data_IF_552336892667
#
_entry.id   IF_552336892667
#
_cell.length_a   1.000
_cell.length_b   1.000
_cell.length_c   1.000
_cell.angle_alpha   90.00
_cell.angle_beta   90.00
_cell.angle_gamma   90.00
#
_symmetry.space_group_name_H-M   'P 1'
#
loop_
_entity.id
_entity.type
_entity.pdbx_description
1 polymer ?
#
# COMPACT_ATOMS: atom_id res chain seq x y z
N UNK A 1 -7.84 -11.73 -14.27
CA UNK A 1 -5.97 -11.91 -13.57
C UNK A 1 -6.21 -12.93 -12.64
N UNK A 2 -5.68 -13.52 -12.28
CA UNK A 2 -6.00 -14.77 -10.56
C UNK A 2 -4.52 -14.39 -10.25
N UNK A 3 -4.23 -13.84 -9.08
CA UNK A 3 -3.30 -14.19 -8.43
C UNK A 3 -3.53 -14.74 -7.07
N UNK A 4 -2.63 -15.71 -6.44
CA UNK A 4 -2.33 -15.92 -5.41
C UNK A 4 -0.96 -16.52 -4.26
N UNK A 5 -1.40 -16.04 -2.92
CA UNK A 5 -0.54 -16.10 -1.90
C UNK A 5 -0.39 -17.68 -1.39
N UNK A 6 0.66 -18.48 -2.03
CA UNK A 6 0.37 -19.73 -1.44
C UNK A 6 1.08 -19.73 0.04
N UNK A 7 2.25 -18.67 0.51
CA UNK A 7 2.29 -18.00 1.94
C UNK A 7 2.89 -16.81 1.58
N UNK A 8 3.56 -16.68 2.90
CA UNK A 8 4.12 -15.24 2.88
C UNK A 8 5.05 -14.41 2.06
N UNK A 9 5.84 -15.82 1.57
CA UNK A 9 7.03 -15.66 0.75
C UNK A 9 6.81 -16.16 -0.26
N UNK A 10 5.71 -16.96 -1.07
CA UNK A 10 5.49 -17.07 -2.26
C UNK A 10 4.31 -17.00 -2.73
N UNK A 11 4.17 -16.19 -4.08
CA UNK A 11 2.66 -15.88 -4.85
C UNK A 11 2.99 -16.73 -6.38
N UNK A 12 1.91 -16.74 -6.87
CA UNK A 12 1.99 -17.13 -8.01
C UNK A 12 0.57 -16.23 -8.77
N UNK A 13 0.58 -16.11 -10.24
CA UNK A 13 -0.61 -15.57 -11.13
C UNK A 13 -0.28 -16.53 -12.25
N UNK A 14 -1.69 -16.39 -12.74
CA UNK A 14 -2.38 -16.79 -14.57
C UNK A 14 -3.51 -15.25 -14.83
N UNK A 15 -3.02 -15.16 -16.02
CA UNK A 15 -3.02 -14.09 -16.59
C UNK A 15 -3.99 -13.97 -17.61
N UNK A 16 -4.72 -13.79 -17.97
CA UNK A 16 -5.49 -14.07 -19.87
C UNK A 16 -6.55 -12.61 -20.28
N UNK A 17 -5.23 -12.40 -20.79
CA UNK A 17 -6.50 -10.76 -21.45
C UNK A 17 -6.67 -11.23 -23.16
N UNK A 18 -7.60 -10.92 -23.84
CA UNK A 18 -8.47 -11.02 -25.12
C UNK A 18 -8.76 -9.63 -25.34
N UNK A 19 -7.52 -8.94 -26.91
CA UNK A 19 -7.94 -7.66 -27.36
C UNK A 19 -8.95 -7.72 -28.24
N UNK A 20 -10.19 -7.47 -28.51
CA UNK A 20 -10.96 -7.33 -29.64
C UNK A 20 -11.06 -6.24 -30.50
N UNK A 21 -10.41 -6.42 -31.73
CA UNK A 21 -10.16 -4.81 -32.57
C UNK A 21 -11.02 -4.95 -33.69
N UNK A 22 -12.24 -4.49 -33.87
CA UNK A 22 -13.18 -4.56 -35.12
C UNK A 22 -12.41 -4.57 -36.59
N UNK A 23 -11.10 -4.28 -36.99
CA UNK A 23 -10.29 -4.00 -38.07
C UNK A 23 -9.32 -4.91 -38.28
N UNK A 24 -8.75 -5.69 -36.79
CA UNK A 24 -7.05 -6.60 -37.00
C UNK A 24 -8.23 -7.58 -36.33
N UNK A 25 -7.02 -8.63 -36.64
CA UNK A 25 -7.10 -9.93 -35.69
C UNK A 25 -7.20 -9.99 -34.38
N UNK A 26 -7.73 -10.73 -33.64
CA UNK A 26 -8.23 -10.63 -32.73
C UNK A 26 -7.13 -11.36 -31.41
N UNK A 27 -6.16 -10.04 -30.88
CA UNK A 27 -5.00 -11.00 -29.88
C UNK A 27 -5.58 -11.52 -29.00
N UNK A 28 -5.01 -12.47 -28.23
CA UNK A 28 -5.33 -13.26 -26.75
C UNK A 28 -3.95 -13.54 -26.19
N UNK A 29 -3.79 -12.80 -25.29
CA UNK A 29 -2.40 -12.93 -24.00
C UNK A 29 -2.53 -13.52 -23.52
N UNK A 30 -1.82 -14.84 -23.17
CA UNK A 30 -2.05 -15.67 -21.70
C UNK A 30 -0.74 -15.42 -21.15
N UNK A 31 -0.76 -15.42 -19.80
CA UNK A 31 0.68 -15.33 -18.98
C UNK A 31 0.63 -15.94 -17.67
N UNK A 32 1.46 -16.65 -16.95
CA UNK A 32 1.74 -17.35 -15.49
C UNK A 32 3.06 -17.10 -15.11
N UNK A 33 3.21 -16.80 -13.81
CA UNK A 33 4.34 -16.82 -12.91
C UNK A 33 4.32 -16.60 -11.69
N UNK A 34 5.19 -17.15 -11.00
CA UNK A 34 5.55 -17.17 -9.85
C UNK A 34 6.86 -15.75 -9.51
N UNK A 35 6.46 -15.19 -8.31
CA UNK A 35 6.94 -14.44 -7.14
C UNK A 35 7.39 -14.96 -5.95
N UNK A 36 8.63 -14.51 -5.56
CA UNK A 36 9.31 -14.89 -4.01
C UNK A 36 9.83 -13.52 -3.05
N UNK A 37 9.25 -13.31 -2.01
CA UNK A 37 9.80 -12.51 -1.66
C UNK A 37 11.13 -12.73 -0.66
N UNK A 38 12.15 -12.43 -1.14
CA UNK A 38 13.45 -12.78 -0.33
C UNK A 38 13.72 -12.11 0.65
N UNK A 39 13.52 -10.75 0.58
CA UNK A 39 12.77 -10.16 2.02
C UNK A 39 12.11 -9.55 2.04
N UNK A 40 11.69 -8.63 3.50
CA UNK A 40 10.79 -7.96 3.34
C UNK A 40 10.41 -6.49 2.44
N UNK A 41 11.67 -6.06 1.71
CA UNK A 41 11.63 -5.13 0.79
C UNK A 41 12.37 -5.51 -0.48
N UNK A 42 12.54 -6.92 -0.55
CA UNK A 42 13.04 -8.03 -1.51
C UNK A 42 12.16 -8.62 -2.51
N UNK A 43 11.58 -8.47 -3.94
CA UNK A 43 10.90 -9.34 -4.36
C UNK A 43 11.76 -10.12 -6.00
N UNK A 44 11.78 -11.24 -6.35
CA UNK A 44 11.96 -11.67 -7.40
C UNK A 44 10.97 -12.24 -7.96
N UNK A 45 11.01 -12.21 -9.37
CA UNK A 45 9.84 -12.66 -10.07
C UNK A 45 9.99 -12.85 -11.14
N UNK A 46 9.39 -14.55 -12.15
CA UNK A 46 9.15 -15.00 -12.88
C UNK A 46 8.08 -15.56 -13.67
N UNK A 47 8.47 -15.15 -15.04
CA UNK A 47 7.19 -15.24 -15.64
C UNK A 47 7.75 -15.85 -17.16
N UNK A 48 5.99 -16.78 -17.74
CA UNK A 48 5.98 -16.66 -19.15
C UNK A 48 4.79 -16.43 -19.81
N UNK A 49 4.97 -15.80 -21.20
CA UNK A 49 3.41 -15.74 -21.60
C UNK A 49 3.79 -15.64 -23.03
N UNK A 50 2.75 -16.14 -23.57
CA UNK A 50 2.00 -16.45 -24.99
C UNK A 50 1.17 -15.62 -25.40
N UNK A 51 1.04 -15.41 -26.78
CA UNK A 51 0.31 -14.91 -27.78
C UNK A 51 -0.15 -15.40 -28.64
N UNK A 52 -1.42 -15.82 -28.70
CA UNK A 52 -2.04 -16.17 -29.95
C UNK A 52 -2.68 -15.52 -30.75
N UNK A 53 -1.97 -15.07 -31.84
CA UNK A 53 -2.92 -14.53 -33.28
C UNK A 53 -3.56 -15.87 -34.11
N UNK A 54 -4.25 -15.68 -35.21
CA UNK A 54 -4.95 -16.54 -36.15
C UNK A 54 -3.51 -17.21 -36.75
N UNK A 55 -2.66 -16.26 -37.14
CA UNK A 55 -1.65 -17.13 -38.26
C UNK A 55 -0.33 -16.72 -37.79
N UNK A 56 0.21 -16.83 -35.95
CA UNK A 56 1.26 -16.80 -35.80
C UNK A 56 0.93 -16.62 -33.92
N UNK A 57 2.16 -17.45 -33.21
CA UNK A 57 2.30 -17.46 -31.80
C UNK A 57 3.56 -17.15 -31.38
N UNK A 58 3.70 -15.66 -30.49
CA UNK A 58 5.08 -16.11 -29.44
C UNK A 58 5.02 -16.23 -28.20
N UNK A 59 6.03 -16.70 -27.61
CA UNK A 59 6.40 -17.11 -26.21
C UNK A 59 7.41 -16.24 -25.82
N UNK A 60 7.17 -15.84 -24.60
CA UNK A 60 8.05 -14.51 -24.02
C UNK A 60 8.20 -15.20 -22.35
N UNK A 61 9.93 -15.41 -21.88
CA UNK A 61 10.11 -15.62 -20.91
C UNK A 61 10.48 -14.06 -20.05
N UNK A 62 10.53 -13.71 -19.08
CA UNK A 62 10.79 -12.65 -17.95
C UNK A 62 11.26 -12.84 -16.91
N UNK A 63 12.34 -12.47 -16.29
CA UNK A 63 12.63 -12.43 -14.67
C UNK A 63 12.64 -11.01 -14.38
N UNK A 64 12.34 -11.15 -13.51
CA UNK A 64 12.35 -8.97 -12.54
C UNK A 64 12.57 -9.24 -11.27
N UNK A 65 12.90 -8.21 -10.73
CA UNK A 65 13.04 -7.66 -9.34
C UNK A 65 12.38 -6.71 -9.24
N UNK A 66 12.09 -6.31 -7.85
CA UNK A 66 11.39 -5.42 -7.35
C UNK A 66 11.98 -4.82 -5.64
N UNK A 67 12.15 -3.67 -5.83
CA UNK A 67 12.58 -3.12 -4.24
C UNK A 67 11.71 -2.63 -3.75
N UNK A 68 10.97 -2.60 -2.36
CA UNK A 68 10.40 -2.10 -1.80
C UNK A 68 11.38 -0.29 -0.77
N UNK A 69 11.08 0.40 -1.62
CA UNK A 69 11.32 1.78 -0.66
C UNK A 69 10.30 2.26 0.83
N UNK A 70 10.24 2.18 1.88
CA UNK A 70 8.86 2.55 2.60
C UNK A 70 10.06 3.74 3.16
N UNK A 71 9.42 4.84 3.48
CA UNK A 71 9.78 6.31 3.54
C UNK A 71 8.60 6.58 4.51
N UNK A 72 7.51 5.48 5.21
CA UNK A 72 6.99 5.92 5.90
C UNK A 72 7.12 6.07 7.51
N UNK A 73 7.28 7.59 8.14
CA UNK A 73 7.62 7.69 9.64
C UNK A 73 6.39 7.57 10.21
N UNK A 74 5.76 6.91 10.36
CA UNK A 74 4.57 6.49 11.39
C UNK A 74 4.65 7.86 12.66
N UNK A 75 3.89 8.73 12.29
CA UNK A 75 3.35 9.84 13.25
C UNK A 75 2.84 9.16 14.64
N UNK A 76 3.75 9.37 15.62
CA UNK A 76 3.25 8.94 16.94
C UNK A 76 2.25 9.47 17.12
N UNK A 77 0.76 8.88 17.33
CA UNK A 77 -0.34 9.15 18.07
C UNK A 77 -0.30 8.81 19.52
N UNK A 78 0.07 10.20 20.17
CA UNK A 78 -0.08 9.83 21.39
C UNK A 78 -1.44 10.32 22.37
N UNK A 79 -1.92 9.18 22.28
CA UNK A 79 -3.43 8.97 22.73
C UNK A 79 -3.48 9.58 24.29
N UNK A 80 -3.49 10.92 24.17
CA UNK A 80 -3.68 11.37 25.67
C UNK A 80 -4.13 10.78 26.40
N UNK A 81 -3.98 10.40 27.29
CA UNK A 81 -4.64 9.54 28.48
C UNK A 81 -5.62 10.19 28.67
N UNK A 82 -7.21 10.10 29.38
CA UNK A 82 -8.14 11.07 29.70
C UNK A 82 -7.31 11.57 30.73
N UNK A 83 -6.68 11.55 31.75
CA UNK A 83 -5.95 12.53 32.60
C UNK A 83 -4.70 13.19 32.51
N UNK A 84 -4.61 13.56 31.29
CA UNK A 84 -3.58 13.95 30.37
C UNK A 84 -4.46 15.08 30.07
N UNK A 85 -5.61 15.19 29.58
CA UNK A 85 -6.47 16.26 29.14
C UNK A 85 -7.31 16.54 30.39
N UNK A 86 -7.37 16.00 31.52
CA UNK A 86 -7.87 16.60 32.66
C UNK A 86 -6.98 17.26 33.54
N UNK A 87 -5.81 16.91 33.35
CA UNK A 87 -4.41 17.79 33.97
C UNK A 87 -4.45 19.21 32.85
N UNK A 88 -4.58 19.12 31.63
CA UNK A 88 -4.39 20.44 30.71
C UNK A 88 -5.40 21.32 31.31
N UNK A 89 -6.45 20.99 31.35
CA UNK A 89 -7.89 21.55 31.31
C UNK A 89 -8.00 21.96 33.40
N UNK A 90 -7.25 21.48 34.10
CA UNK A 90 -7.04 22.20 35.04
C UNK A 90 -6.04 23.16 35.58
N UNK A 91 -4.37 23.34 34.34
CA UNK A 91 -4.09 24.22 34.08
C UNK A 91 -4.65 25.16 33.51
N UNK A 92 -5.12 25.22 32.24
CA UNK A 92 -6.04 25.93 31.85
C UNK A 92 -7.18 27.05 32.83
N UNK A 93 -8.00 26.50 33.62
CA UNK A 93 -8.58 26.77 34.53
C UNK A 93 -8.11 27.42 35.83
N UNK A 94 -6.96 27.29 36.26
CA UNK A 94 -5.81 27.70 37.04
C UNK A 94 -4.96 28.77 36.44
N UNK A 95 -4.94 29.58 35.77
CA UNK A 95 -4.24 30.31 34.50
C UNK A 95 -4.75 31.52 34.49
N UNK A 96 -5.79 31.76 35.48
CA UNK A 96 -6.14 32.68 35.74
C UNK A 96 -7.32 33.30 34.72
N UNK A 97 -8.77 33.53 35.21
CA UNK A 97 -10.01 33.52 34.37
C UNK A 97 -9.76 34.97 34.15
N UNK A 98 -9.74 35.69 32.85
CA UNK A 98 -9.53 37.38 32.75
C UNK A 98 -10.19 38.11 33.99
N UNK A 99 -11.47 37.37 34.13
CA UNK A 99 -12.00 38.73 35.59
C UNK A 99 -11.26 38.14 36.63
N UNK A 100 -10.69 37.66 37.11
CA UNK A 100 -10.39 37.53 38.36
C UNK A 100 -8.84 38.45 38.58
N UNK A 101 -8.49 39.10 37.56
CA UNK A 101 -7.72 40.68 37.64
C UNK A 101 -8.68 41.68 37.92
N UNK A 102 -9.76 41.50 37.30
CA UNK A 102 -10.98 42.77 36.89
C UNK A 102 -11.58 42.74 38.59
N UNK A 103 -11.21 41.73 39.27
CA UNK A 103 -12.06 41.97 40.40
C UNK A 103 -11.14 41.97 41.84
N UNK A 104 -10.00 42.20 41.42
CA UNK A 104 -8.67 42.66 42.61
C UNK A 104 -8.86 44.15 42.43
N UNK A 105 -9.40 44.85 43.60
CA UNK A 105 -9.59 46.15 43.87
C UNK A 105 -10.35 46.53 45.02
N UNK A 106 -9.97 46.48 46.23
CA UNK A 106 -9.37 47.31 47.47
C UNK A 106 -10.50 48.17 47.94
N UNK A 107 -10.34 47.14 49.48
CA UNK A 107 -10.70 48.83 50.29
C UNK A 107 -9.14 48.51 51.22
#
# INVERSE_FOLDING_TARGET
TMTYALSYKWSYFIENQGVFEKKMTPKFHFGTGAAYLFSDNLQLDASIRTNFFEDYSFLYSSIGVAWRLDRHSDKIIIKSSPRDQLTKKRKRRKKGNFFSRLFKKKY
#
